data_IF_990214795622
#
_entry.id   IF_990214795622
#
_cell.length_a   1.000
_cell.length_b   1.000
_cell.length_c   1.000
_cell.angle_alpha   90.00
_cell.angle_beta   90.00
_cell.angle_gamma   90.00
#
_symmetry.space_group_name_H-M   'P 1'
#
loop_
_entity.id
_entity.type
_entity.pdbx_description
1 polymer ?
#
# COMPACT_ATOMS: atom_id res chain seq x y z
N UNK A 1 1.14 49.68 45.23
CA UNK A 1 -0.09 48.59 44.19
C UNK A 1 0.68 48.76 43.03
N UNK A 2 1.50 47.58 42.86
CA UNK A 2 2.24 47.60 41.27
C UNK A 2 1.41 46.47 40.76
N UNK A 3 0.67 46.38 39.55
CA UNK A 3 0.05 45.27 39.15
C UNK A 3 0.87 44.79 38.10
N UNK A 4 1.44 43.15 38.57
CA UNK A 4 2.55 41.99 37.83
C UNK A 4 1.57 41.81 36.39
N UNK A 5 2.68 42.41 35.75
CA UNK A 5 2.51 41.93 33.91
C UNK A 5 1.90 40.45 33.79
N UNK A 6 1.58 39.50 33.84
CA UNK A 6 1.16 38.26 33.11
C UNK A 6 1.66 38.54 32.04
N UNK A 7 3.25 38.51 31.44
CA UNK A 7 3.08 37.81 29.83
C UNK A 7 3.01 36.06 29.68
N UNK A 8 1.77 36.40 29.03
CA UNK A 8 1.13 35.01 28.46
C UNK A 8 2.55 34.45 27.33
N UNK A 9 2.80 33.71 28.02
CA UNK A 9 4.23 32.86 27.21
C UNK A 9 3.17 32.13 26.10
N UNK A 10 2.75 32.79 25.07
CA UNK A 10 2.57 31.70 24.00
C UNK A 10 3.42 30.82 23.31
N UNK A 11 3.28 29.59 23.91
CA UNK A 11 3.82 28.20 23.59
C UNK A 11 3.98 28.47 22.21
N UNK A 12 5.59 28.70 21.28
CA UNK A 12 5.18 28.23 20.33
C UNK A 12 5.45 27.11 20.21
N UNK A 13 4.10 26.08 20.01
CA UNK A 13 3.45 24.94 19.35
C UNK A 13 4.85 25.14 17.65
N UNK A 14 5.69 24.27 18.23
CA UNK A 14 6.55 24.24 16.66
C UNK A 14 5.42 22.98 16.05
N UNK A 15 5.28 24.10 14.49
CA UNK A 15 4.70 23.32 13.95
C UNK A 15 5.49 22.24 13.48
N UNK A 16 5.23 21.15 13.56
CA UNK A 16 5.78 19.88 13.35
C UNK A 16 5.26 19.29 11.45
N UNK A 17 6.86 19.27 11.01
CA UNK A 17 6.38 19.30 9.39
C UNK A 17 5.35 17.71 9.13
N UNK A 18 4.16 18.21 8.63
CA UNK A 18 3.18 17.04 8.45
C UNK A 18 3.26 16.99 6.79
N UNK A 19 3.36 15.51 6.22
CA UNK A 19 2.82 15.01 5.12
C UNK A 19 1.10 15.17 5.14
N UNK A 20 0.58 16.20 4.49
CA UNK A 20 -1.01 15.71 4.56
C UNK A 20 -1.28 14.30 3.61
N UNK A 21 -2.24 14.15 3.99
CA UNK A 21 -2.89 12.57 3.06
C UNK A 21 -3.97 12.41 2.67
N UNK A 22 -4.84 13.21 3.92
CA UNK A 22 -6.54 13.63 3.23
C UNK A 22 -6.89 15.20 4.42
N UNK A 23 -8.02 15.28 3.81
CA UNK A 23 -8.40 16.38 4.70
C UNK A 23 -8.45 16.34 6.40
N UNK A 24 -8.65 15.08 6.48
CA UNK A 24 -8.86 14.23 7.87
C UNK A 24 -7.18 14.02 8.53
N UNK A 25 -6.39 13.16 7.94
CA UNK A 25 -5.49 12.29 8.09
C UNK A 25 -4.13 12.90 7.34
N UNK A 26 -3.31 13.24 8.62
CA UNK A 26 -2.00 13.50 8.20
C UNK A 26 -1.04 12.78 8.60
N UNK A 27 0.39 12.84 8.42
CA UNK A 27 1.80 11.85 8.93
C UNK A 27 2.55 13.00 10.03
N UNK A 28 3.09 12.57 10.58
CA UNK A 28 4.21 13.58 11.11
C UNK A 28 5.63 12.55 10.00
N UNK A 29 6.58 13.71 9.45
CA UNK A 29 7.34 13.45 8.26
C UNK A 29 8.76 12.96 9.03
N UNK A 30 8.50 12.30 10.96
CA UNK A 30 9.32 11.79 11.62
C UNK A 30 9.02 10.39 11.35
N UNK A 31 7.76 9.76 11.43
CA UNK A 31 7.63 8.90 10.90
C UNK A 31 7.96 8.01 9.58
N UNK A 32 8.53 8.85 9.36
CA UNK A 32 9.06 8.08 7.99
C UNK A 32 11.02 8.32 7.75
N UNK A 33 11.24 6.87 7.94
CA UNK A 33 13.01 6.89 7.79
C UNK A 33 13.68 6.73 6.04
N UNK A 34 14.92 7.11 5.86
CA UNK A 34 14.92 7.60 4.19
C UNK A 34 16.16 6.95 4.05
N UNK A 35 16.76 6.16 3.48
CA UNK A 35 17.96 5.80 3.54
C UNK A 35 18.44 5.55 1.54
N UNK A 36 19.54 6.21 1.80
CA UNK A 36 20.43 6.05 0.23
C UNK A 36 20.46 5.00 -0.03
N UNK A 37 20.66 4.70 -1.33
CA UNK A 37 21.44 3.11 -1.87
C UNK A 37 21.52 3.15 -3.09
N UNK A 38 22.96 2.45 -3.21
CA UNK A 38 22.99 2.98 -4.77
C UNK A 38 22.84 1.94 -5.59
N UNK A 39 21.74 2.51 -6.50
CA UNK A 39 21.29 1.97 -7.67
C UNK A 39 21.59 0.63 -8.46
N UNK A 40 20.99 -0.40 -8.51
CA UNK A 40 21.57 -1.63 -8.79
C UNK A 40 21.11 -1.86 -10.24
N UNK A 41 21.48 -2.15 -11.25
CA UNK A 41 21.17 -2.00 -12.70
C UNK A 41 22.13 -2.06 -13.86
N UNK A 42 21.73 -2.52 -14.78
CA UNK A 42 23.01 -2.32 -16.49
C UNK A 42 22.42 -1.06 -16.39
N UNK A 43 23.85 -0.24 -15.65
CA UNK A 43 24.10 1.19 -16.40
C UNK A 43 25.71 1.82 -16.15
N UNK A 44 26.07 2.67 -17.03
CA UNK A 44 26.97 3.03 -16.79
C UNK A 44 27.73 3.15 -16.12
N UNK A 45 29.34 4.02 -15.86
CA UNK A 45 30.26 4.01 -14.77
C UNK A 45 29.54 4.68 -13.73
N UNK A 46 28.39 6.06 -14.07
CA UNK A 46 28.05 6.54 -12.82
C UNK A 46 27.22 5.82 -12.16
N UNK A 47 26.42 4.82 -12.72
CA UNK A 47 25.09 4.37 -11.54
C UNK A 47 25.85 3.34 -10.49
N UNK A 48 26.84 3.08 -10.75
CA UNK A 48 27.71 2.03 -9.44
C UNK A 48 28.49 3.52 -8.76
N UNK A 49 28.65 4.56 -8.62
CA UNK A 49 29.32 5.28 -8.33
C UNK A 49 28.85 6.43 -7.05
N UNK A 50 27.21 6.53 -8.07
CA UNK A 50 26.06 7.33 -6.63
C UNK A 50 25.00 6.83 -6.14
N UNK A 51 24.73 7.09 -4.88
CA UNK A 51 23.62 6.55 -4.18
C UNK A 51 22.50 7.15 -4.68
N UNK A 52 22.04 6.81 -5.32
CA UNK A 52 20.47 7.68 -6.49
C UNK A 52 18.87 7.35 -5.76
N UNK A 53 19.49 6.16 -5.53
CA UNK A 53 18.22 5.11 -5.26
C UNK A 53 18.02 5.56 -3.52
N UNK A 54 16.76 5.43 -3.56
CA UNK A 54 15.85 5.87 -2.26
C UNK A 54 15.16 4.89 -1.68
N UNK A 55 14.99 4.51 -0.50
CA UNK A 55 14.73 3.64 0.31
C UNK A 55 14.04 3.69 1.47
N UNK A 56 12.64 3.87 1.26
CA UNK A 56 11.97 4.79 2.21
C UNK A 56 11.42 3.89 3.55
N UNK A 57 11.03 3.84 4.97
CA UNK A 57 10.72 3.13 5.47
C UNK A 57 9.48 3.83 5.98
N UNK A 58 8.26 3.06 6.78
CA UNK A 58 7.45 3.73 7.56
C UNK A 58 7.16 3.00 8.38
N UNK A 59 7.14 3.32 9.53
CA UNK A 59 6.50 2.04 10.78
C UNK A 59 4.68 2.45 10.90
N UNK A 60 3.98 1.63 10.31
CA UNK A 60 2.55 0.99 10.30
C UNK A 60 2.64 0.90 11.86
N UNK A 61 3.06 0.31 12.39
CA UNK A 61 2.71 -0.23 13.87
C UNK A 61 2.11 1.73 14.84
N UNK A 62 3.91 2.21 14.62
CA UNK A 62 3.89 3.37 15.41
C UNK A 62 3.37 4.34 15.05
N UNK A 63 3.14 4.49 13.64
CA UNK A 63 2.49 6.05 13.40
C UNK A 63 1.10 6.05 13.93
N UNK A 64 0.86 7.44 13.71
CA UNK A 64 -0.24 7.84 14.04
C UNK A 64 -1.73 7.75 13.03
N UNK A 65 -1.53 6.61 12.37
CA UNK A 65 -2.82 6.71 11.41
C UNK A 65 -3.97 5.83 12.56
N UNK A 66 -5.32 5.79 11.74
CA UNK A 66 -6.35 5.31 12.75
C UNK A 66 -6.02 4.05 12.87
N UNK A 67 -6.39 2.98 13.66
CA UNK A 67 -6.19 1.37 13.66
C UNK A 67 -6.75 0.86 12.11
N UNK A 68 -8.01 1.11 11.96
CA UNK A 68 -8.45 0.20 10.67
C UNK A 68 -7.98 1.22 9.30
N UNK A 69 -7.39 1.93 9.15
CA UNK A 69 -6.67 2.72 8.22
C UNK A 69 -5.59 1.84 8.31
N UNK A 70 -4.22 1.54 9.50
CA UNK A 70 -3.56 0.64 9.40
C UNK A 70 -3.67 -0.96 9.19
N UNK A 71 -4.25 -1.56 9.52
CA UNK A 71 -5.25 -2.99 9.40
C UNK A 71 -5.69 -2.66 7.44
N UNK A 72 -5.84 -1.73 6.91
CA UNK A 72 -6.17 -1.44 5.82
C UNK A 72 -4.94 -1.50 4.85
N UNK A 73 -3.87 -1.18 5.42
CA UNK A 73 -2.78 -0.78 4.63
C UNK A 73 -1.87 -1.74 4.93
N UNK A 74 -1.64 -2.54 5.74
CA UNK A 74 -0.94 -4.15 5.87
C UNK A 74 -1.63 -4.86 4.80
N UNK A 75 -2.66 -4.99 4.09
CA UNK A 75 -3.74 -5.51 3.16
C UNK A 75 -2.87 -5.39 2.04
N UNK A 76 -2.73 -3.73 2.01
CA UNK A 76 -2.30 -2.85 0.26
C UNK A 76 -1.29 -3.33 0.15
N UNK A 77 -0.15 -2.79 1.35
CA UNK A 77 0.91 -3.33 1.12
C UNK A 77 1.75 -4.18 0.53
N UNK A 78 0.59 -5.59 1.04
CA UNK A 78 1.40 -6.82 0.69
C UNK A 78 2.72 -6.98 1.07
N UNK A 79 3.66 -7.63 0.67
CA UNK A 79 4.72 -7.99 0.28
C UNK A 79 5.66 -6.75 0.39
N UNK A 80 5.19 -5.71 0.38
CA UNK A 80 6.24 -4.38 0.97
C UNK A 80 6.27 -4.35 2.43
N UNK A 81 5.14 -4.78 3.11
CA UNK A 81 5.10 -4.86 4.27
C UNK A 81 6.12 -6.03 5.27
N UNK A 82 6.91 -5.49 5.99
CA UNK A 82 7.81 -6.76 6.98
C UNK A 82 6.94 -7.10 7.94
N UNK A 83 7.42 -8.19 8.09
CA UNK A 83 6.49 -9.06 9.42
C UNK A 83 6.79 -8.21 10.57
N UNK A 84 7.99 -7.14 10.79
CA UNK A 84 7.67 -5.66 11.99
C UNK A 84 6.63 -5.37 11.69
N UNK A 85 5.45 -4.88 10.44
CA UNK A 85 4.48 -4.43 10.24
C UNK A 85 5.40 -2.58 9.82
N UNK A 86 6.64 -2.61 9.19
CA UNK A 86 7.14 -1.73 8.62
C UNK A 86 6.81 -2.03 7.20
N UNK A 87 6.54 -0.85 6.26
CA UNK A 87 6.16 -0.92 5.12
C UNK A 87 7.68 0.28 4.08
N UNK A 88 8.12 -0.65 3.35
CA UNK A 88 9.31 -0.83 2.85
C UNK A 88 8.95 -0.33 1.03
N UNK A 89 9.06 1.23 0.68
CA UNK A 89 9.20 1.77 -0.86
C UNK A 89 10.68 2.18 -0.74
N UNK A 90 10.47 1.25 -2.36
CA UNK A 90 11.99 1.77 -3.41
C UNK A 90 11.67 2.67 -4.25
N UNK A 91 12.67 3.54 -4.81
CA UNK A 91 12.43 4.72 -6.03
C UNK A 91 14.19 4.30 -6.52
N UNK A 92 14.27 4.07 -7.75
CA UNK A 92 15.07 3.99 -9.04
C UNK A 92 15.07 4.06 -10.01
N UNK A 93 14.19 5.25 -10.16
CA UNK A 93 13.67 5.42 -11.59
C UNK A 93 14.24 6.40 -12.26
N UNK A 94 14.42 7.41 -11.42
CA UNK A 94 14.71 8.89 -11.97
C UNK A 94 16.63 9.08 -11.55
N UNK A 95 17.26 9.98 -12.26
CA UNK A 95 19.04 10.33 -12.38
C UNK A 95 18.93 10.88 -11.13
N UNK A 96 18.46 11.88 -10.49
CA UNK A 96 18.93 12.27 -8.98
C UNK A 96 17.84 11.54 -7.84
N UNK A 97 19.15 11.64 -6.74
CA UNK A 97 18.38 11.15 -5.59
C UNK A 97 17.28 12.16 -4.63
N UNK A 98 16.94 13.47 -5.34
CA UNK A 98 15.48 14.27 -4.83
C UNK A 98 14.63 14.16 -5.33
N UNK A 99 14.35 13.53 -6.94
CA UNK A 99 13.38 13.11 -7.51
C UNK A 99 12.90 11.40 -7.48
N UNK A 100 14.06 10.59 -7.07
CA UNK A 100 13.85 9.42 -6.42
C UNK A 100 12.82 9.63 -5.03
N UNK A 101 13.47 10.59 -3.91
CA UNK A 101 12.94 10.66 -3.17
C UNK A 101 11.93 11.30 -3.32
N UNK A 102 10.67 12.12 -4.00
CA UNK A 102 10.26 12.78 -4.15
C UNK A 102 8.79 11.44 -4.34
N UNK A 103 9.30 10.64 -5.65
CA UNK A 103 8.66 9.44 -6.14
C UNK A 103 8.32 8.70 -4.65
N UNK A 104 8.93 8.40 -3.87
CA UNK A 104 8.77 7.54 -2.93
C UNK A 104 7.62 8.03 -2.02
N UNK A 105 8.27 9.50 -1.82
CA UNK A 105 6.85 10.20 -0.40
C UNK A 105 5.64 10.48 -1.41
N UNK A 106 5.53 10.54 -2.99
CA UNK A 106 4.22 10.02 -3.67
C UNK A 106 3.86 9.01 -3.71
N UNK A 107 4.39 8.02 -3.60
CA UNK A 107 4.00 6.23 -3.75
C UNK A 107 3.29 6.13 -2.38
N UNK A 108 4.10 6.70 -0.92
CA UNK A 108 3.69 6.63 -0.08
C UNK A 108 2.26 7.21 0.30
N UNK A 109 2.47 8.59 0.16
CA UNK A 109 1.20 9.26 0.37
C UNK A 109 -0.20 8.49 -0.62
N UNK A 110 0.31 8.40 -1.71
CA UNK A 110 -0.96 7.37 -2.31
C UNK A 110 -1.57 6.30 -1.83
N UNK A 111 -0.87 5.35 -1.23
CA UNK A 111 -0.59 4.01 -0.40
C UNK A 111 -1.69 4.45 0.43
N UNK A 112 -1.53 5.34 1.02
CA UNK A 112 -2.51 6.38 2.48
C UNK A 112 -3.56 6.58 2.13
N UNK A 113 -3.46 7.44 1.12
CA UNK A 113 -4.67 7.39 0.36
C UNK A 113 -5.43 6.48 0.29
N UNK A 114 -5.02 5.47 -0.63
CA UNK A 114 -6.05 4.66 -0.83
C UNK A 114 -6.61 3.68 0.35
N UNK A 115 -5.93 3.59 1.32
CA UNK A 115 -6.06 2.57 2.80
C UNK A 115 -7.30 3.53 3.54
N UNK A 116 -7.20 4.46 3.41
CA UNK A 116 -8.14 5.84 4.09
C UNK A 116 -9.38 5.45 3.26
N UNK A 117 -9.44 5.08 2.02
CA UNK A 117 -11.13 4.57 1.94
C UNK A 117 -11.45 3.67 2.52
N UNK A 118 -12.37 3.31 2.77
CA UNK A 118 -13.07 2.02 3.39
C UNK A 118 -13.51 1.55 1.75
N UNK A 119 -12.98 0.03 1.79
CA UNK A 119 -13.64 -0.70 0.79
C UNK A 119 -15.15 -0.67 0.24
N UNK A 120 -15.64 -0.68 -0.70
CA UNK A 120 -17.19 -0.73 -0.63
C UNK A 120 -17.50 -2.49 -0.74
N UNK A 121 -18.40 -2.38 0.16
CA UNK A 121 -18.84 -3.88 1.02
C UNK A 121 -19.64 -4.50 -0.55
N UNK A 122 -19.22 -5.98 -0.97
CA UNK A 122 -19.53 -6.31 -2.36
C UNK A 122 -20.85 -7.43 -1.93
N UNK A 123 -21.75 -6.76 -2.33
CA UNK A 123 -23.26 -7.61 -2.00
C UNK A 123 -23.22 -9.21 -2.97
N UNK A 124 -23.61 -9.84 -2.19
CA UNK A 124 -23.27 -11.45 -3.20
C UNK A 124 -24.10 -11.08 -4.26
N UNK A 125 -23.94 -11.51 -5.37
CA UNK A 125 -24.79 -11.58 -7.07
C UNK A 125 -25.30 -13.05 -6.88
N UNK A 126 -26.50 -13.80 -6.87
CA UNK A 126 -26.96 -14.89 -7.49
C UNK A 126 -26.85 -15.25 -9.06
N UNK A 127 -26.62 -16.46 -8.97
CA UNK A 127 -26.11 -16.90 -10.53
C UNK A 127 -27.31 -16.57 -11.33
N UNK A 128 -27.16 -15.92 -12.57
CA UNK A 128 -28.22 -15.86 -13.58
C UNK A 128 -29.24 -17.24 -13.72
N UNK A 129 -30.66 -17.41 -13.68
CA UNK A 129 -31.12 -18.79 -14.50
C UNK A 129 -30.25 -19.60 -15.64
N UNK A 130 -29.96 -18.38 -16.52
CA UNK A 130 -29.50 -19.02 -17.84
C UNK A 130 -28.08 -19.87 -17.76
N UNK A 131 -27.81 -19.15 -16.58
CA UNK A 131 -26.41 -19.39 -16.37
C UNK A 131 -25.96 -21.07 -15.64
N UNK A 132 -26.86 -21.25 -14.69
CA UNK A 132 -27.56 -22.53 -13.85
C UNK A 132 -28.21 -23.53 -14.74
N UNK A 133 -28.87 -23.29 -15.75
CA UNK A 133 -29.32 -24.12 -17.18
C UNK A 133 -28.38 -24.65 -17.59
N UNK A 134 -27.21 -23.92 -18.34
CA UNK A 134 -25.91 -24.05 -18.85
C UNK A 134 -25.42 -24.86 -18.01
N UNK A 135 -24.94 -24.45 -17.34
CA UNK A 135 -24.32 -25.56 -16.08
C UNK A 135 -24.72 -27.07 -15.90
N UNK A 136 -26.17 -26.89 -16.02
CA UNK A 136 -26.77 -28.04 -15.55
C UNK A 136 -26.68 -29.22 -17.33
N UNK A 137 -26.47 -28.62 -18.42
CA UNK A 137 -26.77 -29.37 -19.63
C UNK A 137 -25.12 -29.61 -19.92
N UNK A 138 -24.20 -28.66 -19.55
CA UNK A 138 -22.77 -29.32 -19.62
C UNK A 138 -22.52 -29.98 -18.21
N UNK A 139 -23.03 -30.11 -17.34
CA UNK A 139 -22.75 -31.49 -16.93
C UNK A 139 -23.50 -32.77 -16.79
N UNK A 140 -24.66 -32.56 -17.66
CA UNK A 140 -25.42 -34.39 -18.01
C UNK A 140 -24.72 -34.80 -18.91
N UNK A 141 -24.07 -33.63 -20.37
CA UNK A 141 -23.33 -34.10 -21.21
C UNK A 141 -22.00 -34.65 -21.11
N UNK A 142 -21.43 -34.22 -19.93
CA UNK A 142 -20.05 -34.58 -19.50
C UNK A 142 -20.05 -36.13 -19.21
N UNK A 143 -21.22 -36.11 -18.27
CA UNK A 143 -21.83 -37.00 -17.42
C UNK A 143 -21.60 -38.50 -18.67
N UNK A 144 -22.66 -37.98 -20.05
CA UNK A 144 -23.03 -39.07 -20.98
C UNK A 144 -21.85 -39.46 -21.92
N UNK A 145 -20.63 -38.59 -21.72
CA UNK A 145 -19.53 -38.33 -22.55
C UNK A 145 -18.28 -39.59 -21.65
N UNK A 146 -18.69 -39.81 -20.40
CA UNK A 146 -17.92 -40.08 -19.46
C UNK A 146 -18.73 -41.73 -19.32
N UNK A 147 -19.94 -41.75 -19.51
CA UNK A 147 -20.40 -43.13 -19.10
C UNK A 147 -20.61 -43.93 -20.54
N UNK A 148 -20.09 -43.27 -22.17
CA UNK A 148 -19.85 -43.58 -23.25
C UNK A 148 -18.36 -44.30 -22.90
N UNK A 149 -17.51 -43.89 -22.27
CA UNK A 149 -15.99 -44.42 -22.09
C UNK A 149 -16.05 -45.37 -21.17
N UNK A 150 -16.85 -45.37 -19.94
CA UNK A 150 -16.51 -46.57 -19.32
C UNK A 150 -17.60 -47.86 -19.59
N UNK A 151 -18.10 -47.93 -20.52
CA UNK A 151 -19.27 -48.82 -21.21
C UNK A 151 -18.24 -49.70 -22.29
N UNK A 152 -16.98 -49.26 -22.62
CA UNK A 152 -16.06 -49.40 -24.04
C UNK A 152 -14.84 -50.44 -23.34
N UNK A 153 -14.76 -51.10 -22.12
CA UNK A 153 -13.62 -51.82 -21.30
C UNK A 153 -13.97 -53.26 -21.25
N UNK A 154 -15.24 -53.47 -21.38
CA UNK A 154 -16.01 -54.68 -21.01
C UNK A 154 -15.95 -55.44 -22.41
N UNK A 155 -15.74 -55.31 -23.47
CA UNK A 155 -15.25 -56.94 -24.15
C UNK A 155 -14.01 -56.99 -24.93
#
# INVERSE_FOLDING_TARGET
>A
MIEGDQRHSVSLERIMPTIPVTLTIAIDEREISERFVRASGPGGQNVNKVATAVELRFDIAASSLPPDVKARLVTLAGHRATADGVLLIDSREYRTQGQNRDAARARLVALLQHAARPPKKRKPTKPKKSAREKRLVSKKRRGEIKALRSGRDDD
#
